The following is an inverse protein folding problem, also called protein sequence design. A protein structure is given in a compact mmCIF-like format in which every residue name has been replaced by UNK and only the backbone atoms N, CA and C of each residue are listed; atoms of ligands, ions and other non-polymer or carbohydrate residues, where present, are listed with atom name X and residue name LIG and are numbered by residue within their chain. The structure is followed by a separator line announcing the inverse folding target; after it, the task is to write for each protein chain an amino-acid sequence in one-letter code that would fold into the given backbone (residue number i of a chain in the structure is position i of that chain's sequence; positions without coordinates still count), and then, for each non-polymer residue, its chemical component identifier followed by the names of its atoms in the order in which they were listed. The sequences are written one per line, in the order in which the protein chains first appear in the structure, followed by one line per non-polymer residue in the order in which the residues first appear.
data_IF_135490511113
#
_entry.id   IF_135490511113
#
_cell.length_a   1.000
_cell.length_b   1.000
_cell.length_c   1.000
_cell.angle_alpha   90.00
_cell.angle_beta   90.00
_cell.angle_gamma   90.00
#
_symmetry.space_group_name_H-M   'P 1'
#
loop_
_entity.id
_entity.type
_entity.pdbx_description
1 polymer ?
#
# COMPACT_ATOMS: atom_id res chain seq x y z
N UNK A 1 31.91 -66.47 22.93
CA UNK A 1 30.81 -65.50 22.05
C UNK A 1 31.51 -64.05 21.65
N UNK A 2 32.03 -64.26 20.54
CA UNK A 2 32.84 -62.73 20.53
C UNK A 2 31.77 -61.84 19.10
N UNK A 3 30.90 -60.89 19.75
CA UNK A 3 30.01 -60.19 19.08
C UNK A 3 30.67 -59.49 17.76
N UNK A 4 31.01 -59.47 17.06
CA UNK A 4 31.33 -58.37 15.93
C UNK A 4 30.86 -57.24 15.49
N UNK A 5 30.88 -56.04 16.18
CA UNK A 5 29.85 -54.80 15.66
C UNK A 5 30.09 -54.97 13.97
N UNK A 6 28.94 -54.77 13.60
CA UNK A 6 29.18 -54.09 12.33
C UNK A 6 30.09 -52.61 12.50
N UNK A 7 30.19 -51.99 11.04
CA UNK A 7 30.67 -50.73 10.90
C UNK A 7 29.67 -49.87 10.57
N UNK A 8 29.00 -48.82 11.17
CA UNK A 8 28.29 -47.80 10.82
C UNK A 8 29.23 -47.19 9.40
N UNK A 9 28.11 -47.49 8.39
CA UNK A 9 28.62 -47.10 7.24
C UNK A 9 28.15 -45.54 7.70
N UNK A 10 28.98 -44.58 7.70
CA UNK A 10 29.15 -43.03 7.80
C UNK A 10 28.44 -42.84 6.69
N UNK A 11 27.47 -42.00 6.77
CA UNK A 11 26.69 -41.45 5.79
C UNK A 11 27.30 -40.69 4.51
N UNK A 12 27.50 -40.59 3.79
CA UNK A 12 28.17 -39.24 3.07
C UNK A 12 27.28 -38.85 2.35
N UNK A 13 27.09 -37.20 2.35
CA UNK A 13 26.04 -36.28 1.51
C UNK A 13 26.70 -36.44 -0.09
N UNK A 14 25.79 -36.06 -0.89
CA UNK A 14 26.53 -36.20 -2.01
C UNK A 14 27.10 -34.68 -2.47
N UNK A 15 28.53 -34.89 -3.02
CA UNK A 15 28.98 -34.30 -3.49
C UNK A 15 28.58 -33.43 -4.53
N UNK A 16 28.46 -32.07 -4.68
CA UNK A 16 27.86 -30.85 -5.49
C UNK A 16 28.70 -30.99 -7.03
N UNK A 17 28.17 -32.00 -7.76
CA UNK A 17 28.95 -31.56 -9.23
C UNK A 17 28.49 -30.57 -10.27
N UNK A 18 29.09 -29.98 -10.30
CA UNK A 18 29.02 -28.36 -11.41
C UNK A 18 29.66 -29.08 -12.51
N UNK A 19 28.64 -29.53 -13.35
CA UNK A 19 28.58 -29.98 -14.65
C UNK A 19 28.43 -28.47 -15.52
N UNK A 20 28.95 -28.13 -16.38
CA UNK A 20 28.81 -27.40 -17.48
C UNK A 20 27.66 -28.00 -18.17
N UNK A 21 26.39 -27.06 -18.00
CA UNK A 21 25.49 -27.46 -19.09
C UNK A 21 25.17 -26.74 -20.64
N UNK A 22 25.47 -27.40 -21.16
CA UNK A 22 24.86 -27.04 -22.65
C UNK A 22 24.45 -25.47 -22.85
N UNK A 23 23.43 -25.12 -22.04
CA UNK A 23 23.30 -23.92 -22.40
C UNK A 23 23.92 -22.76 -21.54
N UNK A 24 24.52 -22.98 -20.70
CA UNK A 24 25.37 -22.08 -19.89
C UNK A 24 26.64 -22.10 -20.79
N UNK A 25 27.41 -23.11 -21.58
CA UNK A 25 28.81 -22.71 -22.37
C UNK A 25 28.24 -21.83 -23.65
N UNK A 26 27.36 -21.32 -24.37
CA UNK A 26 26.61 -20.95 -25.36
C UNK A 26 27.22 -19.51 -24.99
N UNK A 27 28.39 -18.93 -26.09
CA UNK A 27 28.23 -17.80 -26.78
C UNK A 27 27.67 -17.11 -27.68
N UNK A 28 26.66 -16.48 -27.32
CA UNK A 28 25.85 -15.24 -27.96
C UNK A 28 26.21 -13.78 -27.65
N UNK A 29 25.32 -13.02 -28.43
CA UNK A 29 25.77 -11.33 -28.26
C UNK A 29 25.51 -11.20 -26.54
N UNK A 30 26.15 -10.83 -25.76
CA UNK A 30 26.07 -10.61 -24.51
C UNK A 30 25.99 -11.41 -23.45
N UNK A 31 26.11 -12.85 -23.95
CA UNK A 31 26.85 -13.44 -22.73
C UNK A 31 27.65 -13.65 -21.75
N UNK A 32 28.15 -12.56 -22.07
CA UNK A 32 29.51 -12.19 -20.72
C UNK A 32 28.61 -10.57 -19.93
N UNK A 33 27.37 -10.22 -20.23
CA UNK A 33 26.60 -9.32 -19.78
C UNK A 33 26.02 -9.56 -18.41
N UNK A 34 26.57 -8.97 -17.38
CA UNK A 34 26.65 -8.80 -16.31
C UNK A 34 25.14 -8.26 -15.49
N UNK A 35 24.31 -7.49 -16.57
CA UNK A 35 22.72 -7.33 -16.50
C UNK A 35 21.91 -7.18 -17.25
N UNK A 36 21.03 -7.17 -16.82
CA UNK A 36 19.99 -7.51 -17.91
C UNK A 36 19.64 -5.95 -18.92
N UNK A 37 19.62 -6.56 -20.23
CA UNK A 37 19.86 -6.00 -21.31
C UNK A 37 18.01 -5.87 -22.26
N UNK A 38 17.44 -6.43 -21.80
CA UNK A 38 15.77 -6.87 -22.03
C UNK A 38 14.78 -5.63 -21.73
N UNK A 39 15.36 -4.89 -20.78
CA UNK A 39 14.78 -3.31 -20.69
C UNK A 39 15.51 -2.20 -20.86
N UNK A 40 14.81 -0.51 -21.09
CA UNK A 40 15.47 0.37 -20.78
C UNK A 40 15.57 0.75 -19.28
N UNK A 41 16.53 0.82 -18.35
CA UNK A 41 16.69 1.85 -17.23
C UNK A 41 16.48 3.47 -16.88
N UNK A 42 15.11 3.06 -16.06
CA UNK A 42 14.92 4.89 -15.77
C UNK A 42 15.62 5.76 -15.48
N UNK A 43 16.68 5.15 -14.75
CA UNK A 43 17.52 6.31 -14.50
C UNK A 43 19.16 5.92 -15.01
N UNK A 44 20.10 6.80 -14.95
CA UNK A 44 21.44 6.49 -15.56
C UNK A 44 21.93 5.41 -15.05
N UNK A 45 21.71 4.66 -14.23
CA UNK A 45 21.86 3.01 -14.13
C UNK A 45 20.38 2.72 -13.97
N UNK A 46 20.63 1.32 -14.11
CA UNK A 46 19.38 0.27 -13.75
C UNK A 46 19.58 -0.04 -12.37
N UNK A 47 18.92 -0.24 -11.11
CA UNK A 47 18.42 -0.57 -9.98
C UNK A 47 18.91 -1.87 -9.82
N UNK A 48 18.80 -2.49 -8.71
CA UNK A 48 18.15 -4.16 -8.71
C UNK A 48 16.75 -4.18 -8.31
N UNK A 49 16.29 -2.94 -8.18
CA UNK A 49 14.30 -3.24 -8.30
C UNK A 49 13.96 -3.20 -9.47
N UNK A 50 14.53 -2.69 -10.60
CA UNK A 50 13.95 -2.48 -11.93
C UNK A 50 14.64 -4.11 -12.43
N UNK A 51 15.91 -4.79 -12.04
CA UNK A 51 16.30 -5.84 -12.14
C UNK A 51 14.83 -6.84 -12.07
N UNK A 52 14.16 -7.21 -10.85
CA UNK A 52 13.10 -7.74 -10.47
C UNK A 52 11.69 -8.00 -10.74
N UNK A 53 11.22 -6.44 -11.05
CA UNK A 53 9.91 -6.19 -11.05
C UNK A 53 9.82 -6.28 -12.69
N UNK A 54 10.72 -5.15 -13.29
CA UNK A 54 10.39 -5.10 -14.72
C UNK A 54 10.41 -6.22 -15.39
N UNK A 55 9.12 -6.41 -16.56
CA UNK A 55 9.03 -7.57 -17.67
C UNK A 55 9.19 -8.87 -16.66
N UNK A 56 8.66 -8.79 -15.45
CA UNK A 56 8.56 -10.03 -14.51
C UNK A 56 7.09 -10.80 -15.34
N UNK A 57 5.97 -9.76 -15.43
CA UNK A 57 4.95 -9.99 -16.07
C UNK A 57 4.60 -10.35 -17.37
N UNK A 58 4.65 -11.28 -18.12
CA UNK A 58 4.99 -11.51 -19.24
C UNK A 58 3.87 -10.80 -20.52
N UNK A 59 3.48 -9.24 -20.46
CA UNK A 59 2.39 -8.96 -21.16
C UNK A 59 2.76 -9.49 -22.65
N UNK A 60 1.96 -9.92 -23.35
CA UNK A 60 1.74 -10.95 -24.49
C UNK A 60 2.00 -9.80 -25.60
N UNK A 61 1.96 -8.24 -25.91
CA UNK A 61 2.14 -7.51 -26.73
C UNK A 61 3.20 -6.92 -26.72
N UNK A 62 4.08 -7.73 -25.77
CA UNK A 62 5.82 -7.73 -26.39
C UNK A 62 6.53 -8.92 -26.22
N UNK A 63 6.11 -10.30 -26.07
CA UNK A 63 6.85 -11.48 -25.71
C UNK A 63 5.99 -12.50 -26.19
N UNK A 64 4.62 -12.33 -26.45
CA UNK A 64 3.92 -13.47 -26.61
C UNK A 64 3.08 -13.24 -28.31
N UNK A 65 3.78 -13.81 -29.24
CA UNK A 65 2.90 -13.70 -30.62
C UNK A 65 1.49 -14.45 -30.72
N UNK A 66 1.59 -15.55 -29.52
CA UNK A 66 0.21 -16.13 -29.12
C UNK A 66 -0.93 -15.48 -28.59
N UNK A 67 -0.75 -14.39 -28.11
CA UNK A 67 -1.76 -13.73 -26.60
C UNK A 67 -1.33 -14.44 -25.45
N UNK A 68 -2.72 -14.31 -24.75
CA UNK A 68 -2.08 -14.65 -23.21
C UNK A 68 -2.68 -16.27 -23.45
N UNK A 69 -1.99 -17.23 -22.81
CA UNK A 69 -1.95 -18.52 -22.86
C UNK A 69 -3.24 -19.42 -21.71
N UNK A 70 -3.52 -18.67 -20.95
CA UNK A 70 -5.10 -18.49 -19.94
C UNK A 70 -5.77 -17.54 -20.25
N UNK A 71 -6.71 -17.29 -19.96
CA UNK A 71 -7.94 -16.23 -20.11
C UNK A 71 -9.24 -17.08 -18.74
N UNK A 72 -9.83 -15.59 -18.58
CA UNK A 72 -11.11 -15.66 -17.62
C UNK A 72 -12.33 -16.52 -19.07
N UNK A 73 -13.13 -17.14 -18.24
CA UNK A 73 -14.27 -18.14 -19.10
C UNK A 73 -15.20 -17.53 -19.94
N UNK A 74 -15.27 -15.49 -19.89
CA UNK A 74 -15.18 -14.88 -20.85
C UNK A 74 -14.46 -14.52 -21.89
N UNK A 75 -13.39 -15.11 -22.19
CA UNK A 75 -12.51 -15.44 -22.91
C UNK A 75 -11.45 -13.64 -23.07
N UNK A 76 -11.30 -13.04 -22.02
CA UNK A 76 -10.52 -12.31 -21.47
C UNK A 76 -9.44 -12.42 -21.11
N UNK A 77 -8.56 -12.28 -21.23
CA UNK A 77 -6.74 -12.29 -21.30
C UNK A 77 -6.46 -12.24 -19.77
N UNK A 78 -5.39 -12.90 -19.19
CA UNK A 78 -4.98 -12.88 -17.39
C UNK A 78 -4.87 -11.52 -17.20
N UNK A 79 -4.43 -10.78 -17.96
CA UNK A 79 -4.48 -9.01 -17.43
C UNK A 79 -5.07 -7.84 -18.14
N UNK A 80 -6.37 -7.78 -18.29
CA UNK A 80 -7.04 -6.75 -19.09
C UNK A 80 -6.83 -5.77 -18.32
N UNK A 81 -6.20 -4.65 -19.51
CA UNK A 81 -6.10 -3.30 -19.20
C UNK A 81 -7.85 -2.79 -19.29
N UNK A 82 -8.74 -3.28 -18.78
CA UNK A 82 -10.13 -2.46 -19.37
C UNK A 82 -10.52 -2.43 -17.88
N UNK A 83 -10.04 -3.05 -16.84
CA UNK A 83 -9.71 -3.38 -15.25
C UNK A 83 -9.82 -1.82 -14.80
N UNK A 84 -9.22 -0.97 -15.64
CA UNK A 84 -9.60 0.44 -15.13
C UNK A 84 -9.80 1.32 -16.58
N UNK A 85 -10.63 1.92 -16.23
CA UNK A 85 -10.89 3.19 -16.99
C UNK A 85 -9.96 4.23 -17.58
N UNK A 86 -8.83 4.71 -16.73
CA UNK A 86 -7.74 5.70 -16.94
C UNK A 86 -6.66 4.46 -18.10
N UNK A 87 -6.00 5.19 -18.69
CA UNK A 87 -5.49 4.72 -20.05
C UNK A 87 -4.02 5.54 -20.01
N UNK A 88 -3.14 4.83 -20.18
CA UNK A 88 -1.49 4.78 -20.69
C UNK A 88 -1.72 4.53 -22.65
N UNK A 89 -0.67 5.84 -22.54
CA UNK A 89 -0.84 5.81 -24.20
C UNK A 89 -0.04 3.86 -24.98
N UNK A 90 -0.84 3.63 -25.93
CA UNK A 90 -0.57 2.49 -26.50
C UNK A 90 -1.56 1.34 -25.73
N UNK A 91 -2.47 1.61 -25.02
CA UNK A 91 -3.31 1.06 -23.96
C UNK A 91 -4.14 0.15 -25.54
N UNK A 92 -4.66 1.22 -26.21
CA UNK A 92 -5.70 0.69 -27.53
C UNK A 92 -4.92 -0.27 -28.33
N UNK A 93 -3.46 -0.55 -28.15
CA UNK A 93 -2.89 -1.58 -28.98
C UNK A 93 -3.67 -2.88 -28.98
N UNK A 94 -3.91 -3.80 -30.23
CA UNK A 94 -4.25 -5.25 -29.92
C UNK A 94 -3.38 -5.94 -29.12
N UNK A 95 -3.95 -7.08 -28.71
CA UNK A 95 -3.27 -8.24 -28.28
C UNK A 95 -2.74 -8.91 -29.45
N UNK A 96 -1.23 -9.70 -29.33
CA UNK A 96 -1.35 -10.35 -30.55
C UNK A 96 -2.17 -11.63 -30.39
N UNK A 97 -2.80 -12.21 -31.95
CA UNK A 97 -3.49 -13.54 -31.89
C UNK A 97 -2.77 -14.43 -32.84
N UNK A 98 -3.27 -15.72 -32.63
CA UNK A 98 -2.21 -16.76 -32.68
C UNK A 98 -3.44 -17.12 -34.12
N UNK A 99 -2.33 -17.29 -35.18
CA UNK A 99 -2.87 -17.82 -36.57
C UNK A 99 -1.65 -18.46 -36.96
N UNK A 100 -2.00 -19.09 -37.93
CA UNK A 100 -1.11 -20.12 -38.85
C UNK A 100 -0.11 -19.22 -39.35
N UNK A 101 1.63 -18.81 -39.48
CA UNK A 101 1.87 -17.60 -39.73
C UNK A 101 2.48 -16.53 -38.96
N UNK A 102 1.62 -16.11 -37.63
CA UNK A 102 1.62 -15.31 -36.45
C UNK A 102 3.09 -15.33 -36.16
N UNK A 103 3.62 -15.79 -36.63
CA UNK A 103 5.01 -15.94 -35.58
C UNK A 103 5.79 -14.58 -35.69
N UNK A 104 5.96 -14.09 -34.77
CA UNK A 104 6.72 -12.45 -35.12
C UNK A 104 6.72 -11.97 -33.94
N UNK A 105 7.91 -10.77 -33.63
CA UNK A 105 8.28 -10.09 -32.33
C UNK A 105 7.00 -9.51 -32.27
N UNK A 106 6.33 -8.61 -30.85
CA UNK A 106 5.41 -7.90 -30.46
C UNK A 106 5.86 -6.61 -30.57
N UNK A 107 5.39 -5.52 -30.20
CA UNK A 107 5.93 -4.09 -29.95
C UNK A 107 6.90 -4.03 -29.40
N UNK A 108 7.87 -2.74 -29.57
CA UNK A 108 9.03 -2.66 -29.07
C UNK A 108 9.07 -2.38 -27.62
N UNK A 109 10.03 -2.70 -27.09
CA UNK A 109 9.55 -1.94 -25.31
C UNK A 109 10.28 -0.48 -25.16
N UNK A 110 8.86 0.14 -24.12
CA UNK A 110 8.10 -0.06 -24.15
C UNK A 110 6.57 -0.37 -24.94
N UNK A 111 6.03 -1.51 -24.58
CA UNK A 111 4.82 -1.99 -25.51
C UNK A 111 3.17 -0.87 -25.27
N UNK A 112 3.68 -0.19 -24.08
CA UNK A 112 2.95 0.78 -24.08
C UNK A 112 2.86 1.56 -22.45
N UNK A 113 2.45 2.43 -22.22
CA UNK A 113 2.67 3.47 -21.05
C UNK A 113 2.66 2.83 -19.71
N UNK A 114 1.92 1.90 -19.39
CA UNK A 114 1.96 1.58 -18.26
C UNK A 114 3.35 0.75 -17.66
N UNK A 115 4.31 0.48 -18.74
CA UNK A 115 5.46 -0.52 -18.27
C UNK A 115 6.27 0.50 -18.33
N UNK A 116 6.04 2.53 -18.36
CA UNK A 116 7.28 3.13 -17.84
C UNK A 116 6.83 3.03 -16.13
N UNK A 117 5.85 3.22 -15.73
CA UNK A 117 5.82 3.53 -13.86
C UNK A 117 7.15 2.87 -13.47
N UNK A 118 7.83 3.24 -12.79
CA UNK A 118 8.87 2.79 -11.51
C UNK A 118 8.56 3.54 -10.07
N UNK A 119 8.20 2.39 -9.43
CA UNK A 119 8.41 2.99 -7.33
C UNK A 119 9.54 3.84 -7.56
N UNK A 120 9.72 4.64 -7.64
CA UNK A 120 10.77 5.60 -6.42
C UNK A 120 11.45 5.25 -5.05
N UNK A 121 10.47 4.27 -4.63
CA UNK A 121 11.04 3.54 -3.41
C UNK A 121 11.84 2.67 -3.52
N UNK A 122 11.77 1.80 -4.84
CA UNK A 122 12.84 0.77 -5.08
C UNK A 122 12.39 -0.37 -4.45
N UNK A 123 11.03 -0.59 -3.77
CA UNK A 123 11.21 -1.62 -3.05
C UNK A 123 10.60 -2.83 -3.76
N UNK A 124 11.64 -4.12 -3.37
CA UNK A 124 10.84 -5.47 -3.52
C UNK A 124 10.90 -6.58 -2.45
N UNK A 125 11.11 -7.42 -2.78
CA UNK A 125 10.57 -8.93 -1.61
C UNK A 125 11.60 -8.39 -0.04
N UNK A 126 12.96 -8.67 -0.47
CA UNK A 126 14.14 -8.47 0.75
C UNK A 126 13.82 -6.98 1.29
N UNK A 127 13.73 -6.03 0.54
CA UNK A 127 13.79 -4.53 1.31
C UNK A 127 12.39 -4.14 1.95
N UNK A 128 11.33 -4.77 1.51
CA UNK A 128 10.53 -5.03 2.33
C UNK A 128 10.07 -5.77 3.24
N UNK A 129 10.93 -6.79 3.52
CA UNK A 129 10.72 -7.85 4.84
C UNK A 129 11.83 -7.04 5.63
N UNK A 130 12.98 -6.43 5.51
CA UNK A 130 14.26 -6.33 5.92
C UNK A 130 13.76 -4.75 6.87
N UNK A 131 12.84 -4.15 5.52
CA UNK A 131 11.90 -2.44 6.56
C UNK A 131 11.14 -2.83 7.53
N UNK A 132 10.07 -3.79 7.20
CA UNK A 132 8.91 -3.93 8.12
C UNK A 132 9.48 -4.57 9.63
N UNK A 133 10.82 -5.92 9.42
CA UNK A 133 11.81 -5.97 10.45
C UNK A 133 12.23 -5.31 11.04
N UNK A 134 12.39 -4.20 10.87
CA UNK A 134 12.88 -3.14 11.72
C UNK A 134 11.82 -2.49 12.37
N UNK A 135 11.07 -2.12 11.82
CA UNK A 135 9.97 -1.29 12.12
C UNK A 135 9.18 -2.21 13.54
N UNK A 136 8.77 -3.56 13.27
CA UNK A 136 7.83 -4.44 14.29
C UNK A 136 9.42 -4.66 15.39
N UNK A 137 10.58 -4.61 15.36
CA UNK A 137 11.28 -4.50 16.30
C UNK A 137 11.59 -3.31 16.93
N UNK A 138 11.44 -2.15 16.48
CA UNK A 138 11.48 -0.62 17.19
C UNK A 138 10.23 -0.68 17.94
N UNK A 139 9.07 -1.19 17.45
CA UNK A 139 7.72 -1.09 18.29
C UNK A 139 7.93 -1.46 19.41
N UNK A 140 8.23 -2.95 19.37
CA UNK A 140 8.97 -3.87 20.50
C UNK A 140 9.34 -3.66 21.62
N UNK A 141 10.37 -2.78 20.76
CA UNK A 141 11.42 -2.27 21.98
C UNK A 141 10.86 -1.16 22.57
N UNK A 142 9.94 -0.61 22.24
CA UNK A 142 9.18 1.10 22.42
C UNK A 142 8.18 0.21 23.91
N UNK A 143 7.54 -0.64 23.04
CA UNK A 143 6.76 -1.43 24.46
C UNK A 143 7.53 -1.78 25.83
N UNK A 144 8.64 -2.44 25.28
CA UNK A 144 9.20 -3.36 26.22
C UNK A 144 9.99 -2.05 27.39
N UNK A 145 10.30 -0.74 26.84
CA UNK A 145 10.60 0.20 27.55
C UNK A 145 9.83 0.84 28.70
N UNK A 146 9.01 0.38 27.70
CA UNK A 146 7.53 1.48 28.63
C UNK A 146 6.78 0.39 29.84
N UNK A 147 7.29 -0.97 29.36
CA UNK A 147 6.46 -2.08 30.93
C UNK A 147 7.53 -1.88 31.88
N UNK A 148 8.77 -1.66 31.56
CA UNK A 148 9.83 -1.49 32.78
C UNK A 148 9.76 0.11 33.40
N UNK A 149 9.50 1.16 32.51
CA UNK A 149 9.06 2.75 33.07
C UNK A 149 7.80 2.61 33.80
N UNK A 150 7.01 1.86 33.83
CA UNK A 150 5.75 1.73 34.28
C UNK A 150 5.03 2.93 33.28
N UNK A 151 5.08 3.10 32.40
CA UNK A 151 4.36 4.43 31.70
C UNK A 151 3.25 4.01 31.57
N UNK A 152 2.72 3.24 31.56
CA UNK A 152 0.99 3.15 31.11
C UNK A 152 0.38 3.42 32.70
N UNK A 153 0.77 3.25 34.04
CA UNK A 153 0.51 4.35 35.21
C UNK A 153 0.06 5.31 35.17
N UNK A 154 0.73 6.30 34.09
CA UNK A 154 1.01 8.00 34.31
C UNK A 154 -0.42 8.13 32.92
N UNK A 155 -1.20 7.17 32.59
CA UNK A 155 -2.02 7.37 31.58
C UNK A 155 -3.13 8.33 32.36
N UNK A 156 -4.02 9.28 31.19
CA UNK A 156 -5.18 9.65 32.21
C UNK A 156 -6.37 9.00 31.95
N UNK A 157 -6.85 8.68 32.80
CA UNK A 157 -8.70 7.74 32.89
C UNK A 157 -9.35 7.95 31.90
N UNK A 158 -9.32 8.77 30.84
CA UNK A 158 -10.29 9.48 29.68
C UNK A 158 -9.23 9.12 29.01
N UNK A 159 -8.20 8.99 28.57
CA UNK A 159 -7.18 8.75 27.79
C UNK A 159 -6.92 7.02 27.54
N UNK A 160 -6.96 6.14 28.20
CA UNK A 160 -7.33 5.00 28.60
C UNK A 160 -8.63 4.15 27.31
N UNK A 161 -9.49 5.22 28.08
CA UNK A 161 -10.94 4.81 27.57
C UNK A 161 -10.77 5.02 25.76
N UNK A 162 -10.16 6.51 25.28
CA UNK A 162 -10.29 6.68 24.72
C UNK A 162 -9.23 6.23 23.49
N UNK A 163 -8.21 5.05 23.66
CA UNK A 163 -6.90 4.44 23.27
C UNK A 163 -7.82 2.95 22.71
N UNK A 164 -8.87 2.42 24.09
CA UNK A 164 -9.73 1.69 23.95
C UNK A 164 -10.64 1.12 22.60
N UNK A 165 -11.53 2.41 22.69
CA UNK A 165 -12.49 2.77 22.02
C UNK A 165 -11.79 2.99 20.38
N UNK A 166 -11.08 4.05 20.33
CA UNK A 166 -10.77 4.81 19.18
C UNK A 166 -9.58 4.78 18.50
N UNK A 167 -8.66 4.39 19.16
CA UNK A 167 -6.90 4.02 18.52
C UNK A 167 -7.38 2.35 17.77
N UNK A 168 -8.16 2.00 18.91
CA UNK A 168 -8.61 0.46 18.87
C UNK A 168 -9.75 0.59 17.66
N UNK A 169 -10.56 1.00 16.96
CA UNK A 169 -11.64 1.11 16.04
C UNK A 169 -10.78 1.62 15.00
N UNK A 170 -9.58 2.01 14.58
CA UNK A 170 -8.53 2.53 13.48
C UNK A 170 -8.29 1.28 13.11
N UNK A 171 -7.89 0.24 13.66
CA UNK A 171 -7.26 -1.13 13.54
C UNK A 171 -8.53 -1.80 12.21
N UNK A 172 -9.67 -1.33 12.18
CA UNK A 172 -10.82 -1.77 11.19
C UNK A 172 -10.77 -1.15 9.98
N UNK A 173 -10.16 -0.29 9.89
CA UNK A 173 -9.84 0.62 8.76
C UNK A 173 -8.71 0.24 8.05
N UNK A 174 -7.32 0.06 8.66
CA UNK A 174 -6.09 -0.75 7.72
C UNK A 174 -6.48 -1.85 7.46
N UNK A 175 -6.96 -2.93 7.99
CA UNK A 175 -7.40 -4.22 7.60
C UNK A 175 -7.92 -4.60 6.76
N UNK A 176 -9.41 -3.45 6.64
CA UNK A 176 -10.41 -3.16 5.49
C UNK A 176 -9.67 -2.59 4.20
N UNK A 177 -9.02 -1.88 3.96
CA UNK A 177 -8.24 -1.16 2.82
C UNK A 177 -6.84 -1.97 2.69
N UNK A 178 -6.34 -2.32 3.42
CA UNK A 178 -5.01 -3.35 3.55
C UNK A 178 -5.34 -4.73 2.89
N UNK A 179 -6.62 -5.62 3.32
CA UNK A 179 -7.44 -6.80 3.06
C UNK A 179 -8.11 -6.71 1.52
N UNK A 180 -8.85 -5.94 1.64
CA UNK A 180 -10.31 -5.74 0.75
C UNK A 180 -10.08 -4.52 -0.49
N UNK A 181 -9.05 -3.39 -0.57
CA UNK A 181 -8.89 -2.52 -1.17
C UNK A 181 -7.22 -2.94 -2.29
N UNK A 182 -6.50 -2.62 -1.56
CA UNK A 182 -5.17 -2.98 -1.72
C UNK A 182 -4.61 -4.16 -2.26
N UNK A 183 -4.87 -5.03 -1.17
CA UNK A 183 -4.54 -6.88 -1.72
C UNK A 183 -5.66 -7.09 -3.20
N UNK A 184 -6.99 -6.42 -3.61
CA UNK A 184 -7.81 -6.48 -4.42
C UNK A 184 -7.35 -5.81 -6.07
N UNK A 185 -6.70 -4.50 -5.63
CA UNK A 185 -5.95 -3.81 -6.54
C UNK A 185 -4.95 -4.36 -7.29
N UNK A 186 -3.87 -4.69 -6.32
CA UNK A 186 -3.06 -5.29 -7.17
C UNK A 186 -2.94 -6.61 -8.32
N UNK A 187 -3.92 -7.11 -7.78
CA UNK A 187 -4.41 -8.27 -8.78
C UNK A 187 -4.93 -7.75 -10.27
N UNK A 188 -5.03 -6.29 -10.25
CA UNK A 188 -5.96 -6.12 -11.53
C UNK A 188 -4.63 -4.91 -12.38
N UNK A 189 -3.48 -4.74 -11.22
CA UNK A 189 -2.87 -3.91 -11.72
C UNK A 189 -1.91 -4.10 -13.14
N UNK A 190 -1.48 -3.60 -14.21
CA UNK A 190 -1.23 -3.52 -15.35
C UNK A 190 0.27 -4.54 -15.80
N UNK A 191 1.14 -4.38 -14.48
CA UNK A 191 2.56 -4.62 -14.78
C UNK A 191 3.17 -4.85 -13.05
N UNK A 192 3.84 -5.43 -12.88
CA UNK A 192 4.17 -6.23 -11.89
C UNK A 192 5.09 -5.13 -11.57
N UNK A 193 5.58 -4.11 -11.59
CA UNK A 193 5.75 -2.60 -11.13
C UNK A 193 4.91 -1.89 -10.54
N UNK A 194 3.84 -2.18 -10.58
CA UNK A 194 2.34 -1.69 -10.23
C UNK A 194 2.14 -2.59 -9.07
N UNK A 195 1.95 -3.73 -9.01
CA UNK A 195 1.23 -4.86 -8.85
C UNK A 195 2.64 -4.58 -7.39
N UNK A 196 3.35 -5.06 -7.17
CA UNK A 196 4.94 -5.21 -6.16
C UNK A 196 4.43 -3.37 -5.62
N UNK A 197 4.54 -2.34 -6.03
CA UNK A 197 3.74 -1.00 -5.51
C UNK A 197 2.82 -1.44 -4.64
N UNK A 198 1.74 -1.66 -4.75
CA UNK A 198 0.35 -2.29 -4.10
C UNK A 198 0.69 -3.05 -3.82
N UNK A 199 0.99 -4.03 -3.62
CA UNK A 199 1.19 -4.90 -2.55
C UNK A 199 1.59 -4.46 -1.37
N UNK A 200 2.91 -4.06 -1.77
CA UNK A 200 3.71 -3.23 -0.37
C UNK A 200 2.99 -2.57 0.54
N UNK A 201 2.28 -1.66 -0.41
CA UNK A 201 1.30 -0.40 0.68
C UNK A 201 -0.32 -1.16 1.21
N UNK A 202 -0.29 -2.62 0.61
CA UNK A 202 -1.21 -3.74 0.99
C UNK A 202 -0.73 -4.13 2.63
N UNK A 203 0.49 -4.50 2.26
CA UNK A 203 1.28 -5.12 3.15
C UNK A 203 1.27 -4.30 4.99
N UNK A 204 1.77 -2.97 4.49
CA UNK A 204 1.99 -1.88 5.23
C UNK A 204 0.72 -1.55 6.13
N UNK A 205 -0.35 -1.40 5.25
CA UNK A 205 -2.12 -1.37 6.43
C UNK A 205 -1.82 -2.81 7.12
N UNK A 206 -1.94 -3.66 6.51
CA UNK A 206 -2.24 -5.12 7.67
C UNK A 206 -1.21 -5.40 8.41
N UNK A 207 -0.25 -4.50 8.44
CA UNK A 207 1.12 -4.57 9.67
C UNK A 207 0.39 -4.01 10.75
N UNK A 208 -0.10 -2.53 10.17
CA UNK A 208 -0.41 -1.26 10.84
C UNK A 208 -1.66 -2.06 11.58
N UNK A 209 -2.81 -2.56 11.26
CA UNK A 209 -3.86 -3.15 11.99
C UNK A 209 -3.16 -4.32 12.56
N UNK A 210 -2.49 -5.11 12.40
CA UNK A 210 -1.62 -6.12 13.24
C UNK A 210 -0.82 -5.33 14.61
N UNK A 211 -0.34 -4.44 14.49
CA UNK A 211 0.70 -3.59 15.10
C UNK A 211 -0.18 -3.24 16.31
N UNK A 212 -1.52 -2.34 15.87
CA UNK A 212 -2.80 -2.10 16.75
C UNK A 212 -3.51 -3.20 17.14
N UNK A 213 -3.53 -4.10 17.20
CA UNK A 213 -4.05 -5.06 17.72
C UNK A 213 -3.59 -6.19 18.71
N UNK A 214 -2.13 -6.07 18.35
CA UNK A 214 -0.89 -6.88 19.19
C UNK A 214 -0.75 -5.57 20.77
N UNK A 215 -0.90 -4.06 20.16
CA UNK A 215 -1.33 -3.35 21.36
C UNK A 215 -2.14 -3.79 22.10
N UNK A 216 -3.32 -3.38 21.59
CA UNK A 216 -4.57 -3.46 22.67
C UNK A 216 -4.53 -4.65 23.11
N UNK A 217 -3.79 -5.91 23.12
CA UNK A 217 -3.34 -6.93 23.50
C UNK A 217 -2.90 -6.55 25.07
N UNK A 218 -1.41 -6.17 24.59
CA UNK A 218 -0.80 -5.34 25.69
C UNK A 218 -1.27 -4.99 26.32
N UNK A 219 -1.97 -3.57 26.33
CA UNK A 219 -2.81 -2.78 27.39
C UNK A 219 -3.88 -3.39 28.28
N UNK A 220 -4.38 -4.41 27.45
CA UNK A 220 -4.96 -5.31 28.21
C UNK A 220 -4.53 -6.39 29.16
N UNK A 221 -3.48 -6.21 28.94
CA UNK A 221 -2.89 -7.15 29.96
C UNK A 221 -1.51 -5.92 31.22
N UNK A 222 -1.58 -4.88 30.78
CA UNK A 222 -0.74 -3.99 31.58
C UNK A 222 -1.47 -2.91 32.47
N UNK A 223 -2.77 -2.50 31.57
CA UNK A 223 -3.58 -1.73 32.46
C UNK A 223 -4.88 -2.26 33.03
N UNK A 224 -4.99 -2.15 34.48
CA UNK A 224 -5.83 -2.42 34.94
C UNK A 224 -6.99 -2.05 34.80
N UNK A 225 -8.42 -2.76 34.06
CA UNK A 225 -9.34 -1.87 33.70
C UNK A 225 -9.81 -1.58 32.06
N UNK A 226 -8.58 -2.41 31.47
CA UNK A 226 -8.82 -2.11 30.06
C UNK A 226 -9.62 -2.66 29.30
N UNK A 227 -10.31 -2.08 29.15
CA UNK A 227 -11.56 -2.77 27.81
C UNK A 227 -10.86 -2.97 26.23
N UNK A 228 -10.30 -4.28 26.13
CA UNK A 228 -9.66 -4.43 24.78
C UNK A 228 -10.94 -4.69 23.65
N UNK A 229 -12.26 -4.74 24.02
CA UNK A 229 -12.75 -5.28 23.05
C UNK A 229 -14.18 -4.07 22.81
N UNK A 230 -13.73 -2.66 23.64
CA UNK A 230 -14.41 -1.70 23.40
C UNK A 230 -14.49 -0.98 22.22
N UNK A 231 -13.32 -1.22 21.16
CA UNK A 231 -13.07 -0.86 19.27
C UNK A 231 -14.16 -1.44 18.65
N UNK A 232 -14.69 -2.74 19.08
CA UNK A 232 -15.99 -3.58 18.28
C UNK A 232 -16.99 -2.48 18.19
N UNK A 233 -17.43 -2.07 19.22
CA UNK A 233 -18.88 -1.48 19.57
C UNK A 233 -18.70 -0.31 19.23
N UNK A 234 -17.56 0.39 19.03
CA UNK A 234 -16.92 1.24 18.85
C UNK A 234 -17.19 1.54 17.00
N UNK A 235 -16.54 0.99 16.82
CA UNK A 235 -17.10 0.80 14.58
C UNK A 235 -18.20 0.54 14.59
N UNK A 236 -18.83 -0.32 15.21
CA UNK A 236 -20.14 -0.74 14.98
C UNK A 236 -21.49 0.32 15.19
N UNK A 237 -20.87 0.65 15.99
CA UNK A 237 -22.40 1.56 16.03
C UNK A 237 -22.20 3.24 16.65
N UNK A 238 -20.51 3.37 17.12
CA UNK A 238 -20.78 5.46 17.52
C UNK A 238 -20.61 6.02 16.40
N UNK A 239 -21.97 6.76 16.35
CA UNK A 239 -21.96 7.70 15.46
C UNK A 239 -20.89 8.73 15.21
N UNK A 240 -19.90 8.97 15.67
CA UNK A 240 -18.62 9.11 15.68
C UNK A 240 -17.58 8.37 14.26
N UNK A 241 -17.98 7.12 14.47
CA UNK A 241 -17.20 6.47 13.18
C UNK A 241 -17.95 6.15 12.25
N UNK A 242 -19.39 6.28 12.02
CA UNK A 242 -20.22 5.58 10.88
C UNK A 242 -19.73 6.47 10.06
N UNK A 243 -19.56 7.63 9.84
CA UNK A 243 -19.08 8.22 8.14
C UNK A 243 -17.60 7.67 7.46
N UNK A 244 -16.87 7.30 8.67
CA UNK A 244 -15.46 6.59 8.51
C UNK A 244 -15.84 5.41 8.05
N UNK A 245 -16.49 5.02 8.99
CA UNK A 245 -16.82 3.07 8.47
C UNK A 245 -17.54 2.70 7.26
N UNK A 246 -18.69 3.95 6.81
CA UNK A 246 -19.56 3.95 5.59
C UNK A 246 -18.68 4.23 4.26
N UNK A 247 -17.41 5.44 4.27
CA UNK A 247 -16.46 5.19 3.32
C UNK A 247 -15.29 4.72 3.11
N UNK A 248 -15.16 3.96 4.30
CA UNK A 248 -13.86 2.68 3.99
C UNK A 248 -15.05 1.23 3.29
N UNK A 249 -15.64 0.86 3.66
CA UNK A 249 -16.56 0.15 3.52
C UNK A 249 -16.96 0.39 1.94
N UNK A 250 -17.60 1.85 1.20
CA UNK A 250 -17.49 1.93 -0.24
C UNK A 250 -16.24 2.07 -0.77
N UNK A 251 -15.18 2.13 -0.30
CA UNK A 251 -14.12 2.28 -0.94
C UNK A 251 -13.23 0.58 -1.05
N UNK A 252 -13.77 0.06 -0.33
CA UNK A 252 -13.53 -1.74 -0.91
C UNK A 252 -14.78 -2.16 -1.51
N UNK A 253 -15.45 -1.85 -2.11
CA UNK A 253 -16.59 -2.05 -3.29
C UNK A 253 -15.81 -2.05 -4.33
N UNK A 254 -14.63 -0.72 -5.04
CA UNK A 254 -14.32 -0.62 -5.83
C UNK A 254 -14.12 -1.00 -6.90
N UNK A 255 -14.29 -1.17 -8.07
CA UNK A 255 -13.80 -2.72 -8.89
C UNK A 255 -12.52 -1.71 -9.53
N UNK A 256 -12.74 -0.64 -10.48
CA UNK A 256 -11.65 0.21 -10.82
C UNK A 256 -10.16 0.31 -9.93
N UNK A 257 -9.52 -0.43 -10.63
CA UNK A 257 -8.32 -0.26 -9.72
C UNK A 257 -6.94 0.87 -9.44
N UNK A 258 -7.25 2.12 -10.03
CA UNK A 258 -6.67 3.12 -9.93
C UNK A 258 -7.79 3.95 -9.35
N UNK A 259 -9.20 4.08 -9.52
CA UNK A 259 -9.96 4.66 -8.88
C UNK A 259 -10.22 4.19 -6.97
N UNK A 260 -9.58 2.94 -7.01
CA UNK A 260 -9.53 2.69 -5.62
C UNK A 260 -8.45 2.98 -4.88
N UNK A 261 -7.07 2.95 -5.65
CA UNK A 261 -5.92 3.82 -4.92
C UNK A 261 -5.76 4.96 -5.05
N UNK A 262 -7.13 5.77 -6.35
CA UNK A 262 -7.06 7.73 -6.20
C UNK A 262 -7.53 7.60 -4.51
N UNK A 263 -8.62 7.31 -4.62
CA UNK A 263 -9.56 7.11 -3.45
C UNK A 263 -9.00 7.23 -2.38
N UNK A 264 -8.41 5.92 -2.30
CA UNK A 264 -7.49 5.00 -1.02
C UNK A 264 -6.65 6.52 -0.49
N UNK A 265 -5.87 6.85 -1.09
CA UNK A 265 -4.34 7.31 -1.16
C UNK A 265 -4.11 8.63 -1.40
N UNK A 266 -5.29 9.44 -2.53
CA UNK A 266 -5.13 10.73 -3.17
C UNK A 266 -6.10 11.43 -1.82
N UNK A 267 -7.17 10.92 -1.79
CA UNK A 267 -8.22 12.17 -1.07
C UNK A 267 -8.76 11.18 0.53
N UNK A 268 -8.73 9.81 0.85
CA UNK A 268 -9.06 9.27 2.01
C UNK A 268 -8.02 9.74 3.07
N UNK A 269 -6.79 9.10 2.69
CA UNK A 269 -5.77 9.48 4.00
C UNK A 269 -5.72 10.79 4.16
N UNK A 270 -5.11 11.67 3.45
CA UNK A 270 -5.13 12.74 3.75
C UNK A 270 -6.32 13.36 4.23
N UNK A 271 -7.40 13.27 3.97
CA UNK A 271 -8.64 14.20 4.47
C UNK A 271 -9.19 13.36 6.10
N UNK A 272 -8.94 12.11 6.23
CA UNK A 272 -9.52 11.19 6.98
C UNK A 272 -7.96 10.73 7.90
N UNK A 273 -7.54 9.92 7.68
CA UNK A 273 -6.26 9.19 7.91
C UNK A 273 -5.41 9.97 8.30
N UNK A 274 -4.89 11.08 8.14
CA UNK A 274 -3.71 12.10 8.17
C UNK A 274 -4.49 12.90 9.54
N UNK A 275 -5.99 13.04 9.37
CA UNK A 275 -6.65 14.39 10.60
C UNK A 275 -6.66 13.48 11.69
N UNK A 276 -7.35 11.98 11.63
CA UNK A 276 -7.21 11.04 12.42
C UNK A 276 -5.91 10.79 13.15
N UNK A 277 -5.19 10.20 12.67
CA UNK A 277 -3.63 9.91 12.89
C UNK A 277 -2.70 11.27 13.59
N UNK A 278 -2.29 12.05 12.63
CA UNK A 278 -1.62 13.26 13.03
C UNK A 278 -2.02 13.98 13.90
N UNK A 279 -3.16 14.61 13.62
CA UNK A 279 -3.81 16.42 14.10
C UNK A 279 -4.67 16.04 15.25
N UNK A 280 -5.26 14.54 15.48
CA UNK A 280 -6.13 14.08 16.79
C UNK A 280 -4.74 13.19 17.88
N UNK A 281 -4.26 11.83 17.33
CA UNK A 281 -3.66 10.76 17.78
C UNK A 281 -2.15 11.36 18.73
N UNK A 282 -1.27 11.58 17.49
CA UNK A 282 -0.49 12.31 17.90
C UNK A 282 -0.13 13.28 18.81
N UNK A 283 -1.16 14.28 18.52
CA UNK A 283 -0.93 15.56 19.07
C UNK A 283 -1.78 15.34 20.60
N UNK A 284 -2.63 14.62 20.86
CA UNK A 284 -3.23 14.27 22.25
C UNK A 284 -3.05 13.50 23.38
N UNK A 285 -1.77 12.78 22.84
CA UNK A 285 -1.22 11.58 23.60
C UNK A 285 -0.22 12.03 24.31
N UNK A 286 0.73 12.73 24.13
CA UNK A 286 1.76 12.78 25.18
C UNK A 286 1.26 13.55 26.30
N UNK A 287 0.45 14.66 25.97
CA UNK A 287 -0.18 15.48 27.21
C UNK A 287 -0.87 14.38 27.60
N UNK A 288 -1.38 13.46 27.73
CA UNK A 288 -2.32 12.56 28.54
C UNK A 288 -1.56 11.23 29.21
N UNK A 289 -0.05 11.67 28.80
CA UNK A 289 0.96 10.59 29.88
C UNK A 289 1.02 9.64 28.90
N UNK A 290 1.02 9.66 27.36
CA UNK A 290 1.23 8.18 26.94
C UNK A 290 1.86 8.79 25.45
N UNK A 291 3.22 8.33 25.42
CA UNK A 291 4.29 8.14 24.42
C UNK A 291 4.61 7.20 23.39
N UNK A 292 4.14 5.93 24.23
CA UNK A 292 3.74 4.76 23.60
C UNK A 292 3.04 5.05 21.54
N UNK A 293 1.86 5.48 21.89
CA UNK A 293 0.72 5.63 21.38
C UNK A 293 0.93 5.95 19.72
N UNK A 294 1.59 7.14 19.68
CA UNK A 294 2.39 8.31 19.10
C UNK A 294 3.49 7.27 18.13
N UNK A 295 3.88 6.23 18.65
CA UNK A 295 5.37 5.31 18.24
C UNK A 295 4.50 4.62 16.93
N UNK A 296 3.74 3.76 17.10
CA UNK A 296 2.93 3.38 16.39
C UNK A 296 1.88 4.40 15.39
N UNK A 297 1.59 4.82 15.82
CA UNK A 297 0.58 5.65 14.87
C UNK A 297 1.77 6.81 14.19
N UNK A 298 2.75 7.00 14.51
CA UNK A 298 4.24 7.90 13.73
C UNK A 298 4.88 6.35 12.51
N UNK A 299 4.94 5.61 12.88
CA UNK A 299 5.26 4.17 11.93
C UNK A 299 4.12 4.14 11.03
N UNK A 300 2.80 4.18 11.21
CA UNK A 300 1.59 4.40 9.88
C UNK A 300 2.29 5.72 8.97
N UNK A 301 2.21 6.53 10.35
CA UNK A 301 2.31 7.83 9.29
C UNK A 301 3.02 7.82 8.20
N UNK A 302 4.04 7.39 9.17
CA UNK A 302 5.42 7.47 8.07
C UNK A 302 5.22 6.54 6.95
N UNK A 303 5.06 5.29 6.85
CA UNK A 303 4.02 4.25 5.37
C UNK A 303 3.50 5.21 4.72
N UNK A 304 2.41 5.80 5.27
CA UNK A 304 1.29 6.42 4.56
C UNK A 304 2.11 7.50 3.22
N UNK A 305 3.04 8.94 4.49
CA UNK A 305 3.59 9.80 3.56
C UNK A 305 4.90 9.39 2.62
N UNK A 306 5.59 8.95 3.47
CA UNK A 306 7.04 8.80 2.81
C UNK A 306 7.23 7.62 1.83
N UNK A 307 6.02 6.76 2.01
CA UNK A 307 6.16 5.44 1.01
C UNK A 307 4.98 5.68 0.22
N UNK A 308 4.14 5.39 0.49
CA UNK A 308 2.64 5.02 -0.21
C UNK A 308 1.87 6.79 -1.06
N UNK A 309 1.84 7.62 -0.45
CA UNK A 309 1.60 8.66 -1.16
C UNK A 309 2.79 9.05 -2.64
N UNK A 310 4.33 8.47 -1.89
CA UNK A 310 4.92 8.65 -3.02
C UNK A 310 5.47 7.90 -4.21
N UNK A 311 5.16 6.34 -4.13
CA UNK A 311 4.63 5.58 -5.32
C UNK A 311 3.53 6.49 -6.13
N UNK A 312 2.24 6.82 -5.06
CA UNK A 312 1.29 7.05 -5.70
C UNK A 312 1.31 8.23 -6.75
N UNK A 313 2.04 9.31 -6.31
CA UNK A 313 2.10 10.32 -6.99
C UNK A 313 2.54 10.47 -8.55
N UNK A 314 3.45 9.67 -8.46
CA UNK A 314 4.52 9.39 -10.17
C UNK A 314 3.75 8.42 -10.81
N UNK A 315 3.01 7.28 -10.77
CA UNK A 315 1.99 6.54 -10.75
C UNK A 315 0.81 7.32 -11.72
N UNK A 316 0.17 8.23 -10.68
CA UNK A 316 -0.42 9.17 -11.71
C UNK A 316 -0.11 10.38 -12.23
N UNK A 317 0.67 10.54 -12.12
CA UNK A 317 1.66 11.71 -12.72
C UNK A 317 1.81 11.40 -14.21
N UNK A 318 2.48 9.83 -14.25
CA UNK A 318 1.77 9.13 -15.71
C UNK A 318 1.07 9.19 -16.55
N UNK A 319 -0.03 9.34 -16.31
CA UNK A 319 -1.78 9.21 -16.83
C UNK A 319 -2.02 10.78 -16.86
N UNK A 320 -1.68 11.62 -16.06
CA UNK A 320 -2.25 12.91 -15.96
C UNK A 320 -1.59 13.32 -17.09
N UNK A 321 -0.17 13.05 -17.59
CA UNK A 321 0.22 14.13 -18.59
C UNK A 321 0.95 13.14 -19.66
N UNK A 322 -0.16 11.31 -19.66
CA UNK A 322 0.01 11.22 -20.93
C UNK A 322 -0.19 11.67 -22.21
N UNK A 323 0.27 11.80 -23.31
CA UNK A 323 0.16 12.77 -24.91
C UNK A 323 -1.15 12.35 -25.36
N UNK A 324 -1.55 10.82 -25.19
CA UNK A 324 -2.57 10.61 -25.87
C UNK A 324 -3.72 10.64 -24.92
N UNK A 325 -3.90 10.48 -23.76
CA UNK A 325 -5.17 10.61 -22.56
C UNK A 325 -5.09 11.08 -21.67
N UNK A 326 -4.08 12.31 -21.32
CA UNK A 326 -3.71 12.70 -20.37
C UNK A 326 -4.79 13.67 -19.86
N UNK A 327 -6.02 14.45 -21.17
CA UNK A 327 -7.27 15.00 -21.02
C UNK A 327 -8.30 14.15 -20.33
N UNK A 328 -8.43 12.92 -21.00
CA UNK A 328 -9.52 12.14 -20.59
C UNK A 328 -9.29 12.25 -19.62
N UNK A 329 -7.75 11.63 -18.96
CA UNK A 329 -7.54 10.77 -18.06
C UNK A 329 -7.92 11.89 -16.30
N UNK A 330 -7.53 13.23 -16.55
CA UNK A 330 -7.76 14.06 -15.70
C UNK A 330 -9.08 14.65 -15.74
N UNK A 331 -10.20 14.97 -16.55
CA UNK A 331 -11.57 14.67 -16.54
C UNK A 331 -11.79 13.51 -15.69
N UNK A 332 -11.51 12.25 -16.18
CA UNK A 332 -12.12 11.52 -14.63
C UNK A 332 -11.70 11.48 -13.89
N UNK A 333 -10.48 11.73 -13.48
CA UNK A 333 -10.32 11.79 -11.67
C UNK A 333 -10.75 12.66 -11.24
N UNK A 334 -11.38 14.21 -11.72
CA UNK A 334 -11.72 15.42 -11.56
C UNK A 334 -13.10 14.73 -10.67
N UNK A 335 -13.94 13.71 -11.93
CA UNK A 335 -14.91 13.18 -11.02
C UNK A 335 -14.92 12.29 -10.09
N UNK A 336 -13.77 11.58 -10.20
CA UNK A 336 -13.61 10.69 -8.88
C UNK A 336 -13.47 11.79 -7.80
N UNK A 337 -12.68 12.90 -7.65
CA UNK A 337 -12.87 13.62 -6.76
C UNK A 337 -14.20 14.33 -6.11
N UNK A 338 -15.15 14.55 -7.44
CA UNK A 338 -16.35 14.94 -6.90
C UNK A 338 -17.38 13.76 -6.12
N UNK A 339 -16.93 12.62 -6.30
CA UNK A 339 -17.33 12.00 -5.46
C UNK A 339 -16.59 11.23 -4.39
N UNK A 340 -15.36 11.42 -3.76
CA UNK A 340 -15.03 11.19 -2.48
C UNK A 340 -14.80 12.39 -2.01
N UNK A 341 -14.38 13.51 -2.58
CA UNK A 341 -14.10 14.66 -1.61
C UNK A 341 -15.20 14.62 -0.90
N UNK A 342 -16.60 14.74 -0.95
CA UNK A 342 -17.96 14.95 -0.12
C UNK A 342 -17.70 13.94 0.78
N UNK A 343 -17.58 13.01 0.61
CA UNK A 343 -17.97 11.49 1.43
C UNK A 343 -16.71 12.11 2.84
N UNK A 344 -15.63 12.06 2.30
CA UNK A 344 -14.31 12.11 2.94
C UNK A 344 -14.57 13.09 3.88
N UNK A 345 -14.81 14.51 3.78
CA UNK A 345 -14.87 15.66 3.92
C UNK A 345 -16.40 15.13 5.37
N UNK A 346 -17.42 14.53 5.01
CA UNK A 346 -18.33 14.15 6.02
C UNK A 346 -17.80 13.52 6.97
N UNK A 347 -16.88 12.20 6.60
CA UNK A 347 -16.54 11.18 7.96
C UNK A 347 -15.92 12.38 8.49
N UNK A 348 -14.99 12.99 8.07
CA UNK A 348 -13.72 13.86 8.56
C UNK A 348 -14.58 14.49 10.10
N UNK A 349 -15.59 15.51 9.71
CA UNK A 349 -16.49 16.34 10.19
C UNK A 349 -17.46 15.41 11.69
N UNK A 350 -17.59 14.02 10.93
CA UNK A 350 -18.31 13.35 11.85
C UNK A 350 -17.62 13.03 13.10
N UNK A 351 -16.33 12.87 12.87
CA UNK A 351 -15.20 12.57 14.09
C UNK A 351 -14.88 13.43 15.30
N UNK A 352 -15.50 14.75 14.76
CA UNK A 352 -14.96 16.06 15.65
C UNK A 352 -15.33 15.77 16.91
N UNK A 353 -16.75 15.11 17.20
CA UNK A 353 -16.43 14.77 19.16
C UNK A 353 -15.55 14.08 19.58
N UNK A 354 -14.57 13.06 18.71
CA UNK A 354 -13.43 12.71 19.77
C UNK A 354 -12.47 14.07 20.12
N UNK A 355 -12.38 15.02 19.02
CA UNK A 355 -11.15 16.28 20.36
C UNK A 355 -11.80 16.53 21.48
N UNK A 356 -12.58 16.38 22.29
CA UNK A 356 -13.34 16.57 23.30
C UNK A 356 -12.95 16.17 24.17
N UNK A 357 -13.01 14.58 23.84
CA UNK A 357 -12.22 13.35 25.34
C UNK A 357 -11.67 12.93 25.93
N UNK A 358 -10.29 13.57 25.11
CA UNK A 358 -9.09 13.05 25.79
C UNK A 358 -9.35 14.51 27.17
N UNK A 359 -8.63 14.23 27.95
CA UNK A 359 -8.11 15.46 29.14
C UNK A 359 -7.40 16.41 28.93
N UNK A 360 -6.13 16.25 28.12
CA UNK A 360 -5.16 17.10 27.45
C UNK A 360 -5.80 16.92 25.81
N UNK A 361 -6.46 17.61 25.46
CA UNK A 361 -7.46 18.39 24.31
C UNK A 361 -5.96 18.20 23.05
N UNK A 362 -6.21 18.21 22.21
CA UNK A 362 -5.21 18.74 20.45
C UNK A 362 -5.53 19.71 20.39
N UNK A 363 -4.55 20.36 19.50
CA UNK A 363 -5.60 21.54 19.14
C UNK A 363 -6.52 21.38 18.38
N UNK A 364 -7.66 22.47 18.03
CA UNK A 364 -8.89 22.53 17.81
C UNK A 364 -8.93 21.76 16.15
N UNK A 365 -10.26 21.38 16.33
CA UNK A 365 -10.43 20.46 15.29
C UNK A 365 -10.27 21.06 13.82
N UNK A 366 -11.10 22.26 13.73
CA UNK A 366 -10.78 23.40 12.54
C UNK A 366 -9.50 23.53 12.38
N UNK A 367 -8.72 23.79 13.16
CA UNK A 367 -6.84 24.31 12.84
C UNK A 367 -6.32 22.19 12.14
N UNK A 368 -6.95 21.04 12.72
CA UNK A 368 -6.39 20.03 12.17
C UNK A 368 -7.11 19.72 10.85
N UNK A 369 -8.66 19.95 10.65
CA UNK A 369 -9.03 20.08 9.26
C UNK A 369 -8.78 21.03 7.97
N UNK A 370 -7.97 22.52 8.68
CA UNK A 370 -7.68 23.51 7.59
C UNK A 370 -6.27 22.77 6.87
N UNK A 371 -5.39 22.08 7.74
CA UNK A 371 -4.11 21.51 7.49
C UNK A 371 -4.30 20.67 6.65
N UNK A 372 -4.86 19.66 7.14
CA UNK A 372 -5.90 17.89 6.43
C UNK A 372 -5.84 18.51 4.69
N UNK A 373 -6.56 19.67 4.80
CA UNK A 373 -7.68 20.56 3.21
C UNK A 373 -6.45 21.27 2.79
N UNK A 374 -5.21 21.70 3.27
CA UNK A 374 -4.45 22.30 2.87
C UNK A 374 -3.36 21.58 2.16
N UNK A 375 -2.97 20.52 2.67
CA UNK A 375 -2.10 19.55 2.62
C UNK A 375 -2.99 19.15 1.27
N UNK A 376 -3.76 18.25 1.06
CA UNK A 376 -4.66 17.45 0.08
C UNK A 376 -4.51 18.89 -1.26
N UNK A 377 -4.94 19.98 -1.26
CA UNK A 377 -4.97 20.72 -2.29
C UNK A 377 -3.28 20.86 -2.52
N UNK A 378 -2.12 20.54 -1.98
CA UNK A 378 -1.22 21.14 -2.57
C UNK A 378 -0.81 19.54 -3.42
N UNK A 379 -1.32 18.12 -2.71
CA UNK A 379 -1.42 17.29 -3.14
C UNK A 379 -2.00 16.83 -4.80
N UNK A 380 -3.18 17.31 -4.92
CA UNK A 380 -4.31 17.50 -6.26
C UNK A 380 -2.91 18.35 -6.67
N UNK A 381 -2.28 19.75 -6.83
CA UNK A 381 -1.55 20.42 -7.37
C UNK A 381 -0.35 19.90 -7.93
N UNK A 382 0.02 18.88 -7.09
CA UNK A 382 1.29 18.24 -8.03
C UNK A 382 0.44 17.01 -9.18
N UNK A 383 -0.66 16.57 -9.30
CA UNK A 383 -1.16 16.10 -10.25
C UNK A 383 -1.92 16.52 -11.37
N UNK A 384 -1.57 18.28 -11.43
CA UNK A 384 -2.64 19.34 -12.17
C UNK A 384 -3.95 18.89 -12.27
N UNK A 385 -4.40 18.65 -11.00
CA UNK A 385 -6.18 18.22 -10.59
C UNK A 385 -6.73 19.76 -10.12
N UNK A 386 -7.52 20.19 -9.84
CA UNK A 386 -8.45 20.93 -8.70
C UNK A 386 -8.98 20.63 -8.25
N UNK A 387 -8.71 21.47 -7.33
CA UNK A 387 -9.51 21.19 -5.87
C UNK A 387 -10.89 21.37 -5.80
N UNK A 388 -12.07 20.17 -5.50
CA UNK A 388 -13.41 20.78 -5.57
C UNK A 388 -13.70 21.45 -4.77
N UNK A 389 -14.92 22.22 -5.40
CA UNK A 389 -15.63 23.35 -3.84
C UNK A 389 -16.25 23.02 -2.77
N UNK A 390 -16.28 21.80 -2.69
CA UNK A 390 -17.00 20.46 -1.56
C UNK A 390 -16.10 21.06 -0.44
N UNK A 391 -14.80 20.85 -0.91
CA UNK A 391 -13.50 21.00 -0.28
C UNK A 391 -13.72 22.56 0.88
N UNK A 392 -14.02 23.36 0.40
CA UNK A 392 -14.51 24.36 1.16
C UNK A 392 -15.81 24.39 2.41
N UNK A 393 -16.61 23.47 2.67
CA UNK A 393 -17.36 23.09 3.54
C UNK A 393 -16.83 22.75 4.88
#
# INVERSE_FOLDING_TARGET
MTTTAVPSTERSVPKPAFTDAEAGAKVFPDSDARRYNYFKPAKRKQSHYEDVTVEVQPDPRHYLSQGWLYGFADGKGGYPLEWTALRAWGSDRPVPERYAGSGGAGYEWPAHGWHEFRDPNEEWELTLYRYNSNVVRQLNQNIEAARQAKAFDQWNRNWVQFVAQHVGAWMHVDHGLGLYLFANANRRAPTNMHNNAISVNSMHRIRAAQDLALYNLTLSEEIEGFDGGAHIQTWNSDPAWQGVRETAEQLTSIWDWCEAIFAANVVFEPLVGELFRSNLVQQAAPSNGDFITPTLIGAEEYDFAERDLRYTKPMFHLLVTDKQFGAENRKLMQQWLETWVPRCVHAARTLQPLWSQPDAKPPRFEDGLDRAKSRFSAILSELELTAPKELGQ
#
